data_IF_597277990244
#
_entry.id   IF_597277990244
#
_cell.length_a   1.000
_cell.length_b   1.000
_cell.length_c   1.000
_cell.angle_alpha   90.00
_cell.angle_beta   90.00
_cell.angle_gamma   90.00
#
_symmetry.space_group_name_H-M   'P 1'
#
loop_
_entity.id
_entity.type
_entity.pdbx_description
1 polymer ?
#
# COMPACT_ATOMS: atom_id res chain seq x y z
N UNK A 1 -21.83 -4.65 1.82
CA UNK A 1 -21.55 -3.68 0.85
C UNK A 1 -22.10 -2.66 1.28
N UNK A 2 -22.53 -1.39 0.84
CA UNK A 2 -23.52 -0.10 0.71
C UNK A 2 -24.91 -1.36 0.51
N UNK A 3 -24.91 -2.21 -0.16
CA UNK A 3 -26.15 -2.95 -0.76
C UNK A 3 -26.53 -3.71 0.54
N UNK A 4 -25.68 -3.84 1.26
CA UNK A 4 -25.81 -4.74 2.79
C UNK A 4 -26.16 -6.27 2.77
N UNK A 5 -25.12 -6.54 1.51
CA UNK A 5 -24.65 -7.54 1.31
C UNK A 5 -23.64 -8.59 2.11
N UNK A 6 -23.47 -9.57 2.75
CA UNK A 6 -22.53 -10.59 3.39
C UNK A 6 -21.13 -10.04 2.59
N UNK A 7 -19.74 -10.05 3.04
CA UNK A 7 -18.57 -10.28 2.50
C UNK A 7 -18.67 -11.78 1.68
N UNK A 8 -18.08 -11.41 0.49
CA UNK A 8 -17.38 -12.72 -0.40
C UNK A 8 -16.00 -13.45 0.10
N UNK A 9 -16.13 -15.18 0.29
CA UNK A 9 -15.04 -15.40 0.74
C UNK A 9 -13.21 -14.99 -0.21
N UNK A 10 -14.01 -15.02 -1.62
CA UNK A 10 -12.71 -14.11 -2.25
C UNK A 10 -12.26 -12.82 -1.86
N UNK A 11 -13.00 -11.99 -1.30
CA UNK A 11 -12.73 -10.56 -1.34
C UNK A 11 -11.82 -10.56 0.11
N UNK A 12 -11.51 -11.44 1.09
CA UNK A 12 -10.95 -11.57 2.56
C UNK A 12 -9.98 -11.39 2.31
N UNK A 13 -8.73 -10.35 3.69
CA UNK A 13 -8.06 -9.97 3.70
C UNK A 13 -7.17 -11.03 3.79
N UNK A 14 -5.64 -11.34 3.25
CA UNK A 14 -4.98 -12.41 3.16
C UNK A 14 -3.70 -12.63 4.72
N UNK A 15 -3.57 -13.45 5.46
CA UNK A 15 -2.91 -13.81 6.41
C UNK A 15 -1.63 -12.79 6.37
N UNK A 16 -0.79 -13.05 7.35
CA UNK A 16 0.53 -12.43 6.94
C UNK A 16 1.20 -13.77 8.37
N UNK A 17 1.73 -14.49 7.42
CA UNK A 17 2.26 -15.43 7.89
C UNK A 17 3.55 -15.51 8.94
N UNK A 18 3.91 -14.10 8.86
CA UNK A 18 5.53 -13.51 9.63
C UNK A 18 4.81 -13.16 11.22
N UNK A 19 3.51 -12.74 11.10
CA UNK A 19 3.12 -12.49 12.40
C UNK A 19 2.13 -13.51 13.18
N UNK A 20 2.16 -14.97 12.98
CA UNK A 20 1.64 -15.80 13.37
C UNK A 20 3.21 -16.64 14.16
N UNK A 21 4.27 -16.57 13.21
CA UNK A 21 5.31 -17.03 13.79
C UNK A 21 6.11 -16.62 14.87
N UNK A 22 5.74 -15.51 15.90
CA UNK A 22 6.51 -15.33 16.38
C UNK A 22 7.71 -14.85 16.27
N UNK A 23 8.72 -14.98 15.10
CA UNK A 23 10.21 -14.74 15.23
C UNK A 23 10.14 -12.76 14.50
N UNK A 24 8.71 -12.58 14.42
CA UNK A 24 8.83 -10.95 14.47
C UNK A 24 8.37 -10.19 15.17
N UNK A 25 9.03 -8.83 15.31
CA UNK A 25 8.49 -8.17 16.05
C UNK A 25 6.96 -7.76 16.35
N UNK A 26 6.19 -7.65 17.60
CA UNK A 26 4.72 -7.30 17.42
C UNK A 26 4.28 -5.78 16.59
N UNK A 27 3.52 -5.25 16.38
CA UNK A 27 2.52 -4.36 16.07
C UNK A 27 3.23 -2.90 16.89
N UNK A 28 3.69 -2.09 16.23
CA UNK A 28 3.97 -0.72 16.19
C UNK A 28 2.90 0.08 15.41
N UNK A 29 1.83 0.49 16.45
CA UNK A 29 0.58 1.25 15.73
C UNK A 29 0.93 2.70 15.88
N UNK A 30 0.18 3.18 14.82
CA UNK A 30 0.19 5.41 15.13
C UNK A 30 -1.45 5.48 14.69
N UNK A 31 -1.77 6.46 14.66
CA UNK A 31 -3.38 6.80 14.15
C UNK A 31 -3.26 8.20 13.89
N UNK A 32 -3.73 8.85 12.70
CA UNK A 32 -3.76 10.02 12.49
C UNK A 32 -5.67 10.33 11.71
N UNK A 33 -5.92 11.35 11.85
CA UNK A 33 -7.22 11.61 11.37
C UNK A 33 -6.61 12.94 10.42
N UNK A 34 -7.03 12.83 9.13
CA UNK A 34 -7.06 13.76 7.73
C UNK A 34 -8.23 14.09 7.73
N UNK A 35 -8.11 15.80 7.57
CA UNK A 35 -9.17 16.63 7.55
C UNK A 35 -8.92 17.32 6.07
N UNK A 36 -10.42 17.69 5.27
CA UNK A 36 -10.06 18.65 4.18
C UNK A 36 -9.67 17.94 2.86
N UNK A 37 -9.37 16.37 3.13
CA UNK A 37 -9.18 15.34 1.99
C UNK A 37 -9.78 14.65 2.04
N UNK A 38 -10.73 13.51 0.70
CA UNK A 38 -11.34 13.01 0.54
C UNK A 38 -10.33 10.96 0.70
N UNK A 39 -10.42 10.37 1.01
CA UNK A 39 -9.50 9.44 1.38
C UNK A 39 -9.04 8.46 0.12
N UNK A 40 -9.77 8.87 -1.22
CA UNK A 40 -9.21 8.60 -2.84
C UNK A 40 -7.67 9.30 -2.71
N UNK A 41 -7.91 10.52 -2.12
CA UNK A 41 -6.84 10.94 -2.73
C UNK A 41 -5.13 10.00 -2.16
N UNK A 42 -4.93 9.15 -1.60
CA UNK A 42 -4.16 8.27 -0.73
C UNK A 42 -4.06 7.13 -1.94
N UNK A 43 -4.95 6.74 -2.53
CA UNK A 43 -4.89 5.71 -3.58
C UNK A 43 -4.26 6.09 -4.48
N UNK A 44 -4.25 7.59 -5.10
CA UNK A 44 -3.44 7.69 -6.18
C UNK A 44 -2.26 7.32 -6.46
N UNK A 45 -1.07 7.01 -5.25
CA UNK A 45 0.12 7.44 -5.12
C UNK A 45 0.17 5.54 -5.45
N UNK A 46 -0.41 4.90 -5.54
CA UNK A 46 0.21 3.52 -6.20
C UNK A 46 0.80 3.02 -7.58
N UNK A 47 0.22 4.60 -7.64
CA UNK A 47 0.64 5.02 -9.14
C UNK A 47 2.15 5.92 -9.36
N UNK A 48 2.12 6.47 -8.59
CA UNK A 48 2.90 8.05 -8.95
C UNK A 48 4.72 7.17 -8.85
N UNK A 49 5.33 7.38 -9.67
CA UNK A 49 6.51 6.90 -9.81
C UNK A 49 7.25 8.14 -9.59
N UNK A 50 7.12 8.89 -9.57
CA UNK A 50 7.90 10.47 -9.42
C UNK A 50 7.92 10.60 -8.13
N UNK A 51 7.14 10.59 -7.01
CA UNK A 51 7.17 10.68 -5.79
C UNK A 51 7.94 10.45 -4.84
N UNK A 52 8.85 8.82 -5.17
CA UNK A 52 9.42 8.49 -5.09
C UNK A 52 11.28 9.16 -4.64
N UNK A 53 11.15 9.83 -6.09
CA UNK A 53 12.44 10.96 -6.46
C UNK A 53 12.39 12.18 -5.76
N UNK A 54 10.73 12.71 -5.20
CA UNK A 54 11.16 13.94 -4.69
C UNK A 54 10.46 13.96 -3.48
N UNK A 55 9.86 13.16 -2.65
CA UNK A 55 9.41 12.78 -1.58
C UNK A 55 9.95 11.66 -0.55
N UNK A 56 10.36 10.83 -1.32
CA UNK A 56 11.25 9.45 -0.81
C UNK A 56 12.54 9.54 -0.93
N UNK A 57 13.32 10.45 -1.36
CA UNK A 57 14.77 10.32 -1.83
C UNK A 57 15.55 9.28 -2.40
N UNK A 58 14.89 8.66 -3.18
CA UNK A 58 14.65 7.50 -3.91
C UNK A 58 15.17 7.56 -5.54
N UNK A 59 15.43 6.33 -5.83
CA UNK A 59 16.14 6.39 -7.90
C UNK A 59 15.33 5.22 -8.21
N UNK A 60 13.98 5.51 -8.45
CA UNK A 60 13.08 4.74 -9.01
C UNK A 60 13.67 4.00 -10.34
N UNK A 61 14.16 2.65 -10.01
CA UNK A 61 14.65 2.11 -11.54
C UNK A 61 13.85 0.81 -11.70
N UNK A 62 12.92 0.65 -11.39
CA UNK A 62 11.45 -0.15 -11.80
C UNK A 62 10.53 0.14 -10.98
N UNK A 63 9.58 0.19 -11.95
CA UNK A 63 8.19 0.63 -11.77
C UNK A 63 7.29 -0.01 -12.63
N UNK A 64 6.07 -1.22 -11.92
CA UNK A 64 5.29 -1.46 -12.43
C UNK A 64 3.95 -1.92 -11.66
N UNK A 65 2.38 -1.47 -12.41
CA UNK A 65 1.49 -1.58 -12.10
C UNK A 65 0.63 -2.39 -12.43
N UNK A 66 -0.07 -3.36 -11.64
CA UNK A 66 -0.95 -4.69 -11.81
C UNK A 66 -1.87 -4.31 -11.08
N UNK A 67 -3.24 -4.16 -12.15
CA UNK A 67 -4.56 -4.18 -11.28
C UNK A 67 -5.45 -5.22 -12.40
N UNK A 68 -6.39 -5.75 -11.00
CA UNK A 68 -7.08 -7.26 -11.56
C UNK A 68 -8.01 -7.60 -10.13
N UNK A 69 -8.89 -7.76 -10.88
CA UNK A 69 -10.35 -8.15 -9.56
C UNK A 69 -10.02 -6.97 -8.32
N UNK A 70 -10.17 -7.72 -7.49
CA UNK A 70 -10.57 -6.12 -6.36
C UNK A 70 -9.10 -5.78 -5.71
N UNK A 71 -7.73 -6.36 -6.42
CA UNK A 71 -6.51 -6.14 -6.11
C UNK A 71 -5.79 -5.13 -7.16
N UNK A 72 -5.14 -3.83 -6.08
CA UNK A 72 -3.71 -2.80 -6.61
C UNK A 72 -2.76 -3.57 -6.12
N UNK A 73 -1.82 -3.62 -7.41
CA UNK A 73 -0.39 -3.68 -6.73
C UNK A 73 0.70 -2.66 -7.86
N UNK A 74 1.45 -2.40 -7.01
CA UNK A 74 3.07 -1.28 -6.96
C UNK A 74 3.95 -2.80 -7.07
N UNK A 75 5.02 -2.80 -8.20
CA UNK A 75 5.65 -3.12 -7.82
C UNK A 75 7.11 -2.21 -8.02
N UNK A 76 7.45 -2.21 -7.42
CA UNK A 76 9.24 -1.41 -7.22
C UNK A 76 10.32 -1.88 -7.01
N UNK A 77 11.37 -1.40 -7.78
CA UNK A 77 13.03 -1.41 -7.04
C UNK A 77 13.70 0.31 -7.46
N UNK A 78 13.77 0.57 -6.20
CA UNK A 78 14.31 2.51 -5.93
C UNK A 78 15.85 1.62 -5.25
N UNK A 79 16.61 2.72 -5.55
CA UNK A 79 17.84 2.90 -5.02
C UNK A 79 18.28 4.06 -4.01
N UNK A 80 18.84 4.22 -3.04
CA UNK A 80 19.10 5.81 -2.31
C UNK A 80 19.37 6.28 -3.30
N UNK A 81 19.06 7.82 -3.41
CA UNK A 81 19.41 8.94 -4.01
C UNK A 81 20.99 9.37 -3.34
N UNK A 82 22.21 9.86 -3.88
CA UNK A 82 23.15 10.00 -2.70
C UNK A 82 23.16 11.21 -2.46
N UNK A 83 22.38 12.72 -2.20
CA UNK A 83 22.61 13.21 -1.63
C UNK A 83 21.49 13.65 -0.31
#
# INVERSE_FOLDING_TARGET
DHEGNPPQEEVRIPEIPEWASGEWTDWKWNTMLIEGSNCREIIDNVTDMAHFFYIHFGLPTYFKNVFEGHVASQYLHNVGRPD
#
